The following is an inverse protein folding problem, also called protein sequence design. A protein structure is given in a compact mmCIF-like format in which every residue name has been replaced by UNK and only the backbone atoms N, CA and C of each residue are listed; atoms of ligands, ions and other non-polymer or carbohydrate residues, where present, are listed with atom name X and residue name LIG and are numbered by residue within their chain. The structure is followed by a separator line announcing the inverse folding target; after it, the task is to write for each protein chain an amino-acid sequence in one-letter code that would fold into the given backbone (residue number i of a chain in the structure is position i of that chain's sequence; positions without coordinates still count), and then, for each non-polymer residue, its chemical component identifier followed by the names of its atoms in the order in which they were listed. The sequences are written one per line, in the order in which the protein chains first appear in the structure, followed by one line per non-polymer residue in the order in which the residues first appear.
data_IF_809265203556
#
_entry.id   IF_809265203556
#
_cell.length_a   1.000
_cell.length_b   1.000
_cell.length_c   1.000
_cell.angle_alpha   90.00
_cell.angle_beta   90.00
_cell.angle_gamma   90.00
#
_symmetry.space_group_name_H-M   'P 1'
#
loop_
_entity.id
_entity.type
_entity.pdbx_description
1 polymer ?
#
# COMPACT_ATOMS: atom_id res chain seq x y z
N UNK A 1 3.86 5.43 -19.92
CA UNK A 1 3.70 5.26 -18.37
C UNK A 1 3.06 3.50 -18.13
N UNK A 2 3.49 2.96 -17.69
CA UNK A 2 3.51 1.56 -17.71
C UNK A 2 2.48 1.22 -16.34
N UNK A 3 1.91 1.53 -16.02
CA UNK A 3 0.67 1.58 -15.27
C UNK A 3 0.76 0.57 -13.64
N UNK A 4 2.38 0.67 -12.97
CA UNK A 4 2.42 -0.28 -11.86
C UNK A 4 2.00 0.47 -10.60
N UNK A 5 3.07 1.54 -10.96
CA UNK A 5 2.57 2.94 -9.38
C UNK A 5 1.67 3.30 -9.24
N UNK A 6 0.93 2.88 -8.07
CA UNK A 6 0.14 3.71 -7.62
C UNK A 6 0.06 4.49 -6.32
N UNK A 7 -0.54 5.92 -6.22
CA UNK A 7 -0.51 6.07 -4.79
C UNK A 7 -2.36 6.91 -4.57
N UNK A 8 -2.25 7.04 -2.87
CA UNK A 8 -3.10 7.46 -2.17
C UNK A 8 -2.73 8.63 -2.02
N UNK A 9 -3.55 9.61 -2.13
CA UNK A 9 -3.54 11.17 -1.68
C UNK A 9 -4.89 11.32 -0.60
N UNK A 10 -4.09 12.04 0.70
CA UNK A 10 -5.18 12.24 1.53
C UNK A 10 -5.50 14.14 0.81
N UNK A 11 -6.81 14.69 1.53
CA UNK A 11 -6.80 15.99 0.94
C UNK A 11 -7.89 16.75 1.82
N UNK A 12 -7.36 17.37 2.66
CA UNK A 12 -7.87 18.38 3.58
C UNK A 12 -8.68 19.93 2.47
N UNK A 13 -9.82 19.66 2.22
CA UNK A 13 -10.21 20.66 1.27
C UNK A 13 -9.57 20.39 -0.15
N UNK A 14 -8.75 21.41 -0.17
CA UNK A 14 -7.74 21.79 -1.49
C UNK A 14 -6.36 21.61 -1.02
N UNK A 15 -5.67 21.34 0.01
CA UNK A 15 -4.63 20.69 0.74
C UNK A 15 -4.82 19.42 0.62
N UNK A 16 -2.72 19.62 -0.03
CA UNK A 16 -2.61 17.46 0.01
C UNK A 16 -1.93 17.64 1.49
N UNK A 17 -2.75 16.99 2.38
CA UNK A 17 -2.19 16.76 3.68
C UNK A 17 -1.41 15.47 3.98
N UNK A 18 -1.37 14.64 3.20
CA UNK A 18 -0.90 13.19 3.21
C UNK A 18 -0.84 11.86 1.96
N UNK A 19 -0.37 11.54 1.95
CA UNK A 19 -0.14 10.45 1.00
C UNK A 19 1.09 9.58 0.91
N UNK A 20 0.55 8.61 0.04
CA UNK A 20 1.64 6.83 -0.61
C UNK A 20 1.46 7.08 -1.52
N UNK A 21 2.88 6.06 -1.91
CA UNK A 21 2.55 5.36 -3.59
C UNK A 21 3.71 4.13 -3.09
N UNK A 22 3.19 3.21 -4.07
CA UNK A 22 3.78 2.12 -4.77
C UNK A 22 3.64 1.22 -5.39
N UNK A 23 4.59 0.68 -5.62
CA UNK A 23 4.28 -0.81 -6.76
C UNK A 23 3.17 -1.48 -6.84
N UNK A 24 2.28 -1.93 -7.66
CA UNK A 24 1.23 -3.10 -7.35
C UNK A 24 1.53 -4.47 -8.84
N UNK A 25 1.90 -5.42 -8.44
CA UNK A 25 2.67 -6.54 -8.87
C UNK A 25 1.52 -7.58 -8.72
N UNK A 26 1.21 -8.47 -9.33
CA UNK A 26 -0.53 -9.46 -8.98
C UNK A 26 -0.76 -9.21 -7.64
N UNK A 27 -0.97 -9.87 -6.58
CA UNK A 27 -1.50 -9.78 -5.91
C UNK A 27 -0.53 -9.06 -4.14
N UNK A 28 0.07 -8.79 -4.85
CA UNK A 28 1.35 -7.81 -3.63
C UNK A 28 1.33 -6.49 -3.78
N UNK A 29 1.91 -5.43 -2.80
CA UNK A 29 1.91 -4.55 -2.68
C UNK A 29 2.92 -3.95 -2.47
N UNK A 30 3.86 -3.47 -2.87
CA UNK A 30 5.05 -3.08 -2.62
C UNK A 30 5.15 -0.86 -2.15
N UNK A 31 5.28 -0.80 -1.09
CA UNK A 31 4.87 0.26 -0.14
C UNK A 31 5.93 1.05 -1.02
N UNK A 32 6.55 1.94 -1.38
CA UNK A 32 7.23 2.77 -1.73
C UNK A 32 8.09 3.98 -0.30
N UNK A 33 6.94 4.50 -0.21
CA UNK A 33 6.95 5.96 0.55
C UNK A 33 5.62 6.22 0.95
N UNK A 34 5.79 7.50 2.42
CA UNK A 34 4.60 8.05 2.51
C UNK A 34 4.99 9.37 3.37
N UNK A 35 3.89 9.80 3.35
CA UNK A 35 4.07 11.24 3.66
C UNK A 35 3.11 11.93 4.78
N UNK A 36 3.11 12.68 5.66
CA UNK A 36 1.97 13.31 6.53
C UNK A 36 2.28 14.93 6.95
N UNK A 37 1.37 15.91 6.36
CA UNK A 37 0.95 17.09 6.91
C UNK A 37 0.60 17.59 7.82
N UNK A 38 -0.78 16.96 7.97
CA UNK A 38 -1.88 16.90 9.07
C UNK A 38 -1.40 15.51 9.86
N UNK A 39 -2.20 15.85 11.34
CA UNK A 39 -2.50 14.83 11.88
C UNK A 39 -3.25 13.42 11.80
N UNK A 40 -2.64 12.47 11.89
CA UNK A 40 -3.51 11.04 11.31
C UNK A 40 -3.55 10.82 9.50
N UNK A 41 -3.21 11.75 8.49
CA UNK A 41 -3.45 12.40 7.26
C UNK A 41 -2.92 11.18 6.67
N UNK A 42 -1.33 10.39 7.04
CA UNK A 42 -0.76 9.05 6.45
C UNK A 42 -1.69 8.01 6.86
N UNK A 43 -2.10 7.79 7.80
CA UNK A 43 -3.01 6.68 8.58
C UNK A 43 -4.06 6.70 7.59
N UNK A 44 -5.26 7.20 7.50
CA UNK A 44 -6.06 7.67 6.65
C UNK A 44 -6.05 6.97 5.21
N UNK A 45 -5.03 7.37 5.27
CA UNK A 45 -4.44 6.72 3.40
C UNK A 45 -3.91 5.50 3.26
N UNK A 46 -3.71 4.94 4.49
CA UNK A 46 -2.89 3.82 4.66
C UNK A 46 -3.90 3.07 4.76
N UNK A 47 -4.94 3.11 5.71
CA UNK A 47 -5.98 2.75 5.91
C UNK A 47 -7.37 2.29 4.52
N UNK A 48 -7.53 3.33 3.95
CA UNK A 48 -8.12 3.21 2.84
C UNK A 48 -7.21 2.49 1.89
N UNK A 49 -5.89 2.43 1.44
CA UNK A 49 -5.44 1.48 0.75
C UNK A 49 -5.44 -0.12 1.08
N UNK A 50 -5.42 -0.12 2.21
CA UNK A 50 -5.81 -1.48 2.65
C UNK A 50 -7.03 -2.05 2.67
N UNK A 51 -8.20 -0.88 2.63
CA UNK A 51 -9.07 -1.67 2.39
C UNK A 51 -9.51 -2.28 0.93
N UNK A 52 -9.43 -1.18 -0.01
CA UNK A 52 -9.26 -1.48 -1.43
C UNK A 52 -8.56 -2.60 -1.82
N UNK A 53 -7.20 -3.00 -1.16
CA UNK A 53 -5.89 -4.22 -1.42
C UNK A 53 -6.53 -5.04 -1.19
N UNK A 54 -7.13 -5.13 0.15
CA UNK A 54 -7.88 -6.20 0.74
C UNK A 54 -9.37 -7.04 -0.20
N UNK A 55 -10.12 -5.80 -0.98
CA UNK A 55 -11.64 -6.22 -1.47
C UNK A 55 -10.77 -6.54 -2.74
N UNK A 56 -9.69 -6.41 -3.84
CA UNK A 56 -8.80 -6.46 -4.53
C UNK A 56 -8.53 -7.99 -4.81
N UNK A 57 -8.21 -8.67 -3.46
CA UNK A 57 -7.65 -10.17 -2.58
C UNK A 57 -6.05 -10.41 -3.07
N UNK A 58 -5.48 -8.58 -2.15
CA UNK A 58 -3.85 -8.18 -2.24
C UNK A 58 -3.48 -8.89 -0.73
N UNK A 59 -2.85 -9.91 -1.07
CA UNK A 59 -2.71 -10.94 0.27
C UNK A 59 -1.25 -10.57 1.32
N UNK A 60 -0.57 -9.34 0.65
CA UNK A 60 0.85 -8.94 1.46
C UNK A 60 0.82 -7.55 0.70
N UNK A 61 1.27 -6.92 1.72
CA UNK A 61 1.94 -5.28 1.38
C UNK A 61 3.92 -5.46 2.34
N UNK A 62 4.13 -5.14 0.98
CA UNK A 62 5.96 -5.01 1.53
C UNK A 62 6.32 -3.56 1.97
N UNK A 63 6.54 -3.42 3.53
CA UNK A 63 6.91 -2.34 3.73
C UNK A 63 9.00 -2.19 3.61
N UNK A 64 9.27 -2.78 3.46
CA UNK A 64 10.69 -3.32 3.12
C UNK A 64 11.18 -3.47 5.02
N UNK A 65 11.73 -1.80 5.43
CA UNK A 65 12.51 -1.92 6.65
C UNK A 65 11.56 -1.38 7.84
N UNK A 66 11.94 -1.94 8.57
CA UNK A 66 11.15 -2.02 10.33
C UNK A 66 11.23 -0.48 10.75
N UNK A 67 10.29 0.00 10.49
CA UNK A 67 10.29 1.74 11.59
C UNK A 67 8.95 1.27 12.97
N UNK A 68 9.10 2.19 13.36
CA UNK A 68 8.11 2.50 14.55
C UNK A 68 6.74 3.00 14.04
N UNK A 69 6.64 4.02 12.55
CA UNK A 69 5.43 4.66 12.10
C UNK A 69 5.29 3.00 11.94
N UNK A 70 5.90 2.14 10.99
CA UNK A 70 4.97 1.19 10.26
C UNK A 70 4.61 0.13 11.41
N UNK A 71 5.41 0.06 12.32
CA UNK A 71 4.81 -1.02 13.68
C UNK A 71 3.49 -0.11 13.92
N UNK A 72 3.00 1.22 14.36
CA UNK A 72 1.84 1.36 14.29
C UNK A 72 0.88 1.06 13.50
N UNK A 73 1.35 0.76 12.48
CA UNK A 73 0.17 -0.23 11.44
C UNK A 73 -0.13 -1.56 11.91
N UNK A 74 0.62 -2.08 12.33
CA UNK A 74 0.55 -3.79 12.81
C UNK A 74 1.56 -4.70 11.43
N UNK A 75 2.30 -3.99 11.06
CA UNK A 75 3.44 -4.64 10.48
C UNK A 75 4.43 -5.14 11.30
N UNK A 76 4.61 -6.59 10.77
CA UNK A 76 5.19 -7.16 11.47
C UNK A 76 6.62 -7.65 10.48
N UNK A 77 7.68 -8.42 10.89
CA UNK A 77 8.67 -8.97 10.26
C UNK A 77 8.13 -10.29 10.38
N UNK A 78 9.04 -11.28 8.87
CA UNK A 78 8.51 -12.43 8.32
C UNK A 78 10.05 -12.99 8.07
N UNK A 79 9.97 -14.24 8.36
CA UNK A 79 11.42 -14.77 7.79
C UNK A 79 11.39 -14.44 5.96
N UNK A 80 12.70 -14.39 6.15
CA UNK A 80 13.14 -14.24 4.24
C UNK A 80 12.08 -15.14 3.25
N UNK A 81 12.72 -16.65 4.26
CA UNK A 81 11.74 -17.95 2.93
C UNK A 81 10.26 -17.58 3.01
N UNK A 82 9.62 -16.87 4.22
CA UNK A 82 7.74 -16.90 4.17
C UNK A 82 7.34 -15.94 2.97
N UNK A 83 8.85 -14.94 2.67
CA UNK A 83 8.39 -13.40 2.14
C UNK A 83 9.08 -14.49 0.71
N UNK A 84 9.96 -15.25 0.33
CA UNK A 84 10.25 -15.50 -1.05
C UNK A 84 9.28 -16.37 -1.42
N UNK A 85 8.41 -17.21 -0.51
CA UNK A 85 6.98 -17.84 -0.91
C UNK A 85 6.25 -16.90 -0.82
N UNK A 86 5.54 -15.96 -0.91
CA UNK A 86 4.66 -15.25 -1.30
C UNK A 86 5.46 -14.71 -2.61
N UNK A 87 6.28 -14.12 -2.49
CA UNK A 87 6.48 -13.62 -4.01
C UNK A 87 6.28 -14.87 -5.46
N UNK A 88 6.93 -16.29 -5.07
CA UNK A 88 6.38 -17.11 -5.92
C UNK A 88 4.89 -17.64 -6.35
N UNK A 89 4.24 -17.34 -5.11
CA UNK A 89 2.69 -17.94 -5.03
C UNK A 89 1.96 -16.44 -5.71
N UNK A 90 2.44 -15.08 -6.05
CA UNK A 90 1.74 -13.94 -5.37
C UNK A 90 2.03 -12.76 -6.87
N UNK A 91 3.14 -13.14 -7.03
CA UNK A 91 3.52 -11.84 -8.01
C UNK A 91 3.11 -12.08 -9.44
N UNK A 92 2.66 -13.26 -9.75
CA UNK A 92 1.83 -12.60 -11.15
C UNK A 92 0.58 -13.42 -11.12
N UNK A 93 0.01 -13.46 -10.01
CA UNK A 93 -1.50 -14.04 -10.33
C UNK A 93 -1.98 -12.77 -10.42
N UNK A 94 -3.40 -12.62 -11.43
CA UNK A 94 -4.26 -11.58 -11.90
C UNK A 94 -4.92 -11.00 -10.23
N UNK A 95 -5.33 -10.17 -10.97
CA UNK A 95 -6.25 -9.07 -10.00
C UNK A 95 -7.20 -8.32 -10.85
N UNK A 96 -8.71 -8.32 -9.66
CA UNK A 96 -9.78 -6.95 -10.39
C UNK A 96 -9.17 -5.76 -10.38
N UNK A 97 -8.38 -5.38 -9.82
CA UNK A 97 -7.67 -4.05 -9.35
C UNK A 97 -7.93 -2.75 -10.33
N UNK A 98 -9.23 -2.38 -9.98
CA UNK A 98 -9.49 -1.21 -10.87
C UNK A 98 -8.83 0.20 -10.19
N UNK A 99 -7.37 0.53 -10.56
CA UNK A 99 -6.62 1.59 -10.44
C UNK A 99 -6.99 2.91 -10.81
N UNK A 100 -8.07 2.99 -11.45
CA UNK A 100 -9.44 4.15 -11.89
C UNK A 100 -8.84 5.48 -10.92
N UNK A 101 -8.88 6.60 -11.16
CA UNK A 101 -8.36 7.42 -10.03
C UNK A 101 -10.13 7.88 -9.01
N UNK A 102 -10.39 7.96 -8.31
CA UNK A 102 -11.25 8.09 -7.38
C UNK A 102 -11.07 8.69 -6.37
N UNK A 103 -12.02 9.53 -5.60
CA UNK A 103 -12.18 9.82 -4.64
C UNK A 103 -13.50 9.57 -3.71
N UNK A 104 -13.05 9.15 -2.26
CA UNK A 104 -13.99 8.47 -1.33
C UNK A 104 -14.11 9.55 -0.43
#
# INVERSE_FOLDING_TARGET
RRGHAHSVEVWDQDELVGGLYGLAMGQLFFGESMFSRADNASKVGFATLVEHLTDWGFVLIDCQMPTQHLHSFGARAIPRQTFADYLSRHLDQPTDADWSARRV
#
